data_IF_809713115485
#
_entry.id   IF_809713115485
#
_cell.length_a   1.000
_cell.length_b   1.000
_cell.length_c   1.000
_cell.angle_alpha   90.00
_cell.angle_beta   90.00
_cell.angle_gamma   90.00
#
_symmetry.space_group_name_H-M   'P 1'
#
loop_
_entity.id
_entity.type
_entity.pdbx_description
1 polymer ?
#
# COMPACT_ATOMS: atom_id res chain seq x y z
N UNK A 1 18.19 -41.38 2.38
CA UNK A 1 17.67 -40.64 0.88
C UNK A 1 17.07 -40.19 0.07
N UNK A 2 16.07 -39.20 0.78
CA UNK A 2 14.85 -39.34 0.60
C UNK A 2 14.42 -39.24 -1.30
N UNK A 3 13.74 -39.98 -2.09
CA UNK A 3 13.62 -40.60 -3.66
C UNK A 3 12.47 -38.94 -4.21
N UNK A 4 12.48 -38.67 -5.33
CA UNK A 4 12.29 -37.87 -5.84
C UNK A 4 10.85 -38.24 -5.60
N UNK A 5 10.20 -39.16 -6.09
CA UNK A 5 8.70 -39.84 -5.48
C UNK A 5 7.97 -39.62 -4.42
N UNK A 6 8.90 -39.15 -3.89
CA UNK A 6 8.18 -39.19 -1.81
C UNK A 6 7.27 -37.19 -1.93
N UNK A 7 8.25 -36.40 -2.79
CA UNK A 7 7.78 -34.98 -3.34
C UNK A 7 6.24 -34.77 -3.88
N UNK A 8 5.66 -35.76 -4.71
CA UNK A 8 4.79 -35.90 -5.83
C UNK A 8 3.93 -36.30 -4.35
N UNK A 9 4.00 -37.18 -3.49
CA UNK A 9 2.63 -37.54 -3.04
C UNK A 9 2.71 -36.24 -1.66
N UNK A 10 3.29 -35.84 -0.95
CA UNK A 10 3.21 -34.23 -0.44
C UNK A 10 2.09 -33.50 -1.13
N UNK A 11 2.29 -33.18 -2.38
CA UNK A 11 1.68 -32.22 -3.48
C UNK A 11 0.19 -32.57 -3.69
N UNK A 12 0.17 -34.08 -3.81
CA UNK A 12 -1.14 -34.40 -3.46
C UNK A 12 -2.14 -34.24 -2.31
N UNK A 13 -1.17 -34.57 -1.18
CA UNK A 13 -2.07 -34.60 -0.36
C UNK A 13 -2.40 -33.20 -0.04
N UNK A 14 -1.50 -31.64 -0.26
CA UNK A 14 -2.30 -30.82 0.13
C UNK A 14 -3.56 -30.41 -0.90
N UNK A 15 -3.53 -30.82 -2.03
CA UNK A 15 -4.84 -29.95 -2.90
C UNK A 15 -5.92 -31.18 -2.10
N UNK A 16 -6.02 -31.95 -1.89
CA UNK A 16 -7.39 -32.46 -0.78
C UNK A 16 -7.51 -32.03 0.26
N UNK A 17 -6.95 -31.03 1.08
CA UNK A 17 -7.29 -30.26 2.50
C UNK A 17 -8.05 -28.87 2.35
N UNK A 18 -8.23 -28.62 0.77
CA UNK A 18 -8.69 -26.96 0.65
C UNK A 18 -10.32 -27.50 0.20
N UNK A 19 -10.74 -28.51 0.11
CA UNK A 19 -12.29 -28.83 -0.55
C UNK A 19 -12.90 -28.94 1.29
N UNK A 20 -12.90 -28.33 2.04
CA UNK A 20 -13.93 -28.23 2.65
C UNK A 20 -13.30 -26.68 4.05
N UNK A 21 -14.03 -26.18 3.16
CA UNK A 21 -14.36 -24.66 4.35
C UNK A 21 -16.09 -24.34 4.42
N UNK A 22 -16.38 -24.98 5.54
CA UNK A 22 -17.91 -24.09 5.79
C UNK A 22 -17.98 -23.15 5.54
N UNK A 23 -19.29 -23.19 4.81
CA UNK A 23 -20.81 -22.01 4.78
C UNK A 23 -20.74 -21.87 6.47
N UNK A 24 -20.39 -20.58 7.19
CA UNK A 24 -20.72 -20.73 8.58
C UNK A 24 -21.68 -19.29 8.58
N UNK A 25 -22.83 -18.95 7.79
CA UNK A 25 -23.76 -17.72 8.92
C UNK A 25 -23.95 -16.44 9.00
N UNK A 26 -23.79 -15.84 7.97
CA UNK A 26 -24.86 -14.61 8.34
C UNK A 26 -24.99 -13.70 9.45
N UNK A 27 -24.09 -13.21 9.86
CA UNK A 27 -24.24 -12.08 10.72
C UNK A 27 -24.39 -10.48 9.63
N UNK A 28 -25.50 -10.21 10.09
CA UNK A 28 -25.98 -9.47 9.52
C UNK A 28 -25.71 -7.68 9.87
N UNK A 29 -24.77 -7.09 9.37
CA UNK A 29 -24.05 -5.68 9.65
C UNK A 29 -24.98 -4.85 10.54
N UNK A 30 -26.62 -4.77 10.02
CA UNK A 30 -27.32 -4.44 10.98
C UNK A 30 -26.95 -4.90 12.99
N UNK A 31 -26.99 -5.66 13.22
CA UNK A 31 -26.69 -6.12 14.13
C UNK A 31 -25.51 -5.76 15.34
N UNK A 32 -24.33 -5.40 14.54
CA UNK A 32 -22.98 -5.04 14.48
C UNK A 32 -23.01 -3.35 14.86
N UNK A 33 -24.25 -3.04 14.11
CA UNK A 33 -24.45 -1.13 14.54
C UNK A 33 -25.09 -0.79 15.59
N UNK A 34 -26.28 -1.98 16.52
CA UNK A 34 -26.70 -1.43 17.88
C UNK A 34 -25.71 -1.75 18.19
N UNK A 35 -25.08 -2.89 18.51
CA UNK A 35 -23.65 -2.63 19.65
C UNK A 35 -23.05 -2.02 20.02
N UNK A 36 -22.78 -1.15 18.79
CA UNK A 36 -21.97 0.40 18.86
C UNK A 36 -22.59 1.58 19.38
N UNK A 37 -23.66 1.82 19.78
CA UNK A 37 -24.30 2.76 20.03
C UNK A 37 -24.62 3.54 21.36
N UNK A 38 -23.88 4.38 22.43
CA UNK A 38 -24.09 4.62 23.08
C UNK A 38 -25.56 5.50 23.25
N UNK A 39 -26.41 5.16 24.12
CA UNK A 39 -27.63 6.06 24.54
C UNK A 39 -27.19 7.34 25.33
N UNK A 40 -27.47 8.52 24.08
CA UNK A 40 -27.41 10.13 25.19
C UNK A 40 -28.96 10.54 25.12
N UNK A 41 -29.32 9.85 26.74
CA UNK A 41 -30.80 10.63 27.19
C UNK A 41 -30.46 12.47 27.51
N UNK A 42 -32.01 12.98 26.95
CA UNK A 42 -32.27 14.23 27.48
C UNK A 42 -31.53 15.13 27.90
N UNK A 43 -31.64 16.28 27.66
CA UNK A 43 -31.73 17.69 28.20
C UNK A 43 -32.25 18.80 27.43
N UNK A 44 -33.05 18.80 27.83
CA UNK A 44 -33.96 20.48 27.29
C UNK A 44 -33.78 21.29 28.40
N UNK A 45 -33.34 22.94 27.49
CA UNK A 45 -34.02 24.21 28.52
C UNK A 45 -34.22 25.04 27.47
N UNK A 46 -35.10 25.46 27.95
CA UNK A 46 -36.26 26.75 27.35
C UNK A 46 -35.72 28.04 28.62
N UNK A 47 -35.43 29.57 27.73
CA UNK A 47 -35.33 30.41 27.48
C UNK A 47 -34.99 30.94 26.79
N UNK A 48 -35.41 32.28 26.59
CA UNK A 48 -36.51 33.24 26.63
C UNK A 48 -36.61 34.64 25.82
N UNK A 49 -37.31 35.17 25.32
CA UNK A 49 -37.40 36.58 25.21
C UNK A 49 -36.56 37.82 24.97
N UNK A 50 -36.74 38.01 23.28
CA UNK A 50 -36.47 39.43 23.24
C UNK A 50 -35.54 40.40 23.85
N UNK A 51 -35.04 41.52 23.26
CA UNK A 51 -34.59 42.94 22.77
C UNK A 51 -33.57 43.41 21.77
N UNK A 52 -34.47 44.43 20.93
CA UNK A 52 -33.53 45.26 20.18
C UNK A 52 -32.62 45.86 20.67
N UNK A 53 -31.08 46.31 20.51
CA UNK A 53 -30.41 47.69 19.74
C UNK A 53 -29.67 47.49 18.78
N UNK A 54 -29.15 48.23 17.89
CA UNK A 54 -28.05 48.78 16.76
C UNK A 54 -26.56 48.56 17.55
N UNK A 55 -25.45 48.37 16.79
CA UNK A 55 -24.04 49.12 17.25
C UNK A 55 -23.54 48.02 15.95
N UNK A 56 -22.72 48.73 15.22
CA UNK A 56 -21.90 48.79 13.86
C UNK A 56 -20.59 47.50 14.65
N UNK A 57 -21.13 45.52 14.50
CA UNK A 57 -19.83 45.09 14.30
C UNK A 57 -19.19 45.10 13.49
N UNK A 58 -17.63 45.76 14.03
CA UNK A 58 -16.76 45.01 13.41
C UNK A 58 -16.94 43.72 12.13
N UNK A 59 -16.12 43.41 11.32
CA UNK A 59 -16.09 42.07 10.60
C UNK A 59 -15.13 40.98 11.46
N UNK A 60 -15.61 39.55 11.81
CA UNK A 60 -13.85 39.17 12.84
C UNK A 60 -13.19 39.04 11.50
N UNK A 61 -11.84 38.39 12.09
CA UNK A 61 -10.37 38.42 11.46
C UNK A 61 -10.68 37.17 10.65
N UNK A 62 -10.65 37.31 9.33
CA UNK A 62 -10.23 35.67 8.65
C UNK A 62 -9.62 35.00 9.83
N UNK A 63 -10.13 34.02 10.01
CA UNK A 63 -9.77 32.71 10.89
C UNK A 63 -8.77 31.87 9.43
N UNK A 64 -7.27 32.61 9.49
CA UNK A 64 -6.56 32.00 8.82
C UNK A 64 -6.54 30.17 9.08
N UNK A 65 -6.93 29.03 8.72
CA UNK A 65 -6.60 28.04 8.80
C UNK A 65 -5.87 27.60 7.78
N UNK A 66 -4.37 27.81 9.01
CA UNK A 66 -3.10 27.07 8.20
C UNK A 66 -2.90 25.94 8.35
N UNK A 67 -3.72 25.30 7.45
CA UNK A 67 -3.20 23.66 7.46
C UNK A 67 -1.52 23.60 7.02
N UNK A 68 -1.39 23.72 8.41
CA UNK A 68 0.24 23.06 8.68
C UNK A 68 -0.34 21.23 8.49
N UNK A 69 -0.74 20.93 7.85
CA UNK A 69 -0.60 19.37 8.32
C UNK A 69 0.39 18.66 8.98
N UNK A 70 0.49 18.53 9.99
CA UNK A 70 1.38 17.63 10.58
C UNK A 70 1.96 16.67 10.61
N UNK A 71 1.57 15.86 9.04
CA UNK A 71 1.38 14.59 9.13
C UNK A 71 2.51 14.08 9.97
N UNK A 72 2.30 13.47 10.93
CA UNK A 72 3.43 12.49 12.06
C UNK A 72 3.88 11.15 10.63
N UNK A 73 5.29 11.19 11.23
CA UNK A 73 5.96 10.01 10.80
C UNK A 73 5.29 9.08 10.07
N UNK A 74 4.57 8.72 10.01
CA UNK A 74 3.92 7.27 9.44
C UNK A 74 3.43 7.55 8.48
N UNK A 75 2.84 9.24 8.00
CA UNK A 75 2.61 9.19 6.49
C UNK A 75 3.49 9.57 5.94
N UNK A 76 4.32 10.43 6.07
CA UNK A 76 5.85 10.86 5.54
C UNK A 76 6.42 9.65 4.98
N UNK A 77 6.57 8.45 5.92
CA UNK A 77 7.37 7.49 5.33
C UNK A 77 6.53 6.57 4.40
N UNK A 78 4.90 6.62 4.08
CA UNK A 78 3.97 6.12 3.67
C UNK A 78 4.05 6.71 2.00
N UNK A 79 4.01 8.10 2.02
CA UNK A 79 4.36 8.38 1.00
C UNK A 79 5.67 8.58 0.43
N UNK A 80 6.74 8.10 0.52
CA UNK A 80 8.13 8.01 0.63
C UNK A 80 8.26 6.46 -0.04
N UNK A 81 7.11 5.61 0.80
CA UNK A 81 7.77 4.33 0.25
C UNK A 81 6.46 3.96 -1.97
N UNK A 82 5.26 4.31 -1.20
CA UNK A 82 4.52 4.67 -2.44
C UNK A 82 5.23 5.97 -3.54
N UNK A 83 6.19 6.91 -3.66
CA UNK A 83 6.82 7.10 -4.28
C UNK A 83 8.17 6.67 -5.13
N UNK A 84 8.99 5.28 -4.29
CA UNK A 84 9.77 4.56 -4.79
C UNK A 84 9.05 3.16 -5.21
N UNK A 85 8.23 2.74 -5.07
CA UNK A 85 7.51 1.97 -5.81
C UNK A 85 7.04 2.12 -6.82
N UNK A 86 6.61 3.36 -7.09
CA UNK A 86 5.94 4.20 -8.37
C UNK A 86 7.45 4.60 -9.48
N UNK A 87 8.32 4.99 -9.06
CA UNK A 87 9.41 5.15 -9.54
C UNK A 87 9.93 3.73 -10.14
N UNK A 88 10.04 2.51 -9.26
CA UNK A 88 10.56 1.08 -9.91
C UNK A 88 9.52 0.71 -10.83
N UNK A 89 8.59 1.07 -10.51
CA UNK A 89 7.30 0.17 -11.41
C UNK A 89 7.81 1.17 -12.92
N UNK A 90 8.21 2.30 -13.01
CA UNK A 90 8.35 3.19 -14.25
C UNK A 90 9.63 2.56 -14.69
N UNK A 91 10.48 2.23 -14.08
CA UNK A 91 11.94 1.45 -14.48
C UNK A 91 11.56 0.16 -15.11
N UNK A 92 10.60 -0.77 -14.45
CA UNK A 92 10.49 -1.66 -14.78
C UNK A 92 9.67 -1.69 -16.28
N UNK A 93 8.81 -0.97 -16.80
CA UNK A 93 7.84 -0.45 -17.70
C UNK A 93 8.77 -0.01 -18.97
N UNK A 94 10.02 1.14 -18.56
CA UNK A 94 11.03 1.56 -19.43
C UNK A 94 11.84 0.07 -19.81
N UNK A 95 12.61 -0.55 -18.89
CA UNK A 95 13.30 -1.99 -19.00
C UNK A 95 12.44 -2.59 -19.95
N UNK A 96 11.28 -2.69 -19.70
CA UNK A 96 10.33 -3.75 -21.04
C UNK A 96 10.58 -3.30 -22.46
N UNK A 97 9.79 -1.98 -22.51
CA UNK A 97 10.04 -1.57 -23.37
C UNK A 97 11.41 -1.55 -24.70
N UNK A 98 12.66 -1.30 -23.75
CA UNK A 98 13.68 -1.49 -24.19
C UNK A 98 14.00 -2.83 -24.51
N UNK A 99 13.67 -3.60 -24.08
CA UNK A 99 13.77 -5.19 -24.52
C UNK A 99 13.54 -5.08 -25.53
N UNK A 100 11.65 -4.72 -25.65
CA UNK A 100 11.23 -5.02 -27.22
C UNK A 100 11.53 -3.95 -28.31
N UNK A 101 12.48 -3.39 -28.04
CA UNK A 101 12.70 -2.79 -29.08
C UNK A 101 14.74 -3.19 -30.03
N UNK A 102 14.36 -3.17 -30.78
CA UNK A 102 15.80 -4.04 -31.31
C UNK A 102 17.01 -3.02 -31.91
N UNK A 103 16.69 -1.76 -31.90
CA UNK A 103 17.17 -0.94 -32.28
C UNK A 103 17.89 -0.68 -30.64
N UNK A 104 17.67 -1.33 -29.57
CA UNK A 104 18.16 -0.91 -27.89
C UNK A 104 19.53 -2.12 -27.77
N UNK A 105 20.29 -1.65 -27.58
CA UNK A 105 21.89 -2.46 -27.04
C UNK A 105 21.48 -3.08 -25.71
N UNK A 106 22.08 -4.52 -25.66
CA UNK A 106 22.41 -4.85 -24.19
C UNK A 106 23.01 -3.87 -23.17
N UNK A 107 24.06 -3.10 -23.53
CA UNK A 107 24.58 -1.82 -22.80
C UNK A 107 23.72 -1.19 -22.15
N UNK A 108 22.65 -0.54 -23.01
CA UNK A 108 21.40 0.57 -22.60
C UNK A 108 20.77 -0.29 -21.26
N UNK A 109 20.15 -1.26 -21.96
CA UNK A 109 19.38 -1.99 -20.93
C UNK A 109 20.27 -2.38 -19.26
N UNK A 110 21.62 -2.58 -19.47
CA UNK A 110 22.44 -2.52 -18.45
C UNK A 110 22.32 -1.70 -17.40
N UNK A 111 22.42 0.00 -18.13
CA UNK A 111 22.08 0.81 -17.67
C UNK A 111 20.38 0.68 -16.11
N UNK A 112 19.48 0.55 -17.55
CA UNK A 112 18.44 0.37 -16.66
C UNK A 112 18.49 -0.46 -15.25
N UNK A 113 19.11 -1.91 -15.78
CA UNK A 113 18.83 -3.30 -14.52
C UNK A 113 19.90 -2.66 -13.43
N UNK A 114 20.69 -2.08 -13.79
CA UNK A 114 21.55 -1.31 -12.43
C UNK A 114 21.16 -0.08 -11.69
N UNK A 115 19.85 0.47 -12.47
CA UNK A 115 18.98 1.33 -11.60
C UNK A 115 18.02 0.20 -10.83
N UNK A 116 17.25 -0.12 -11.42
CA UNK A 116 16.51 -1.27 -10.91
C UNK A 116 16.77 -2.04 -9.36
N UNK A 117 18.43 -2.45 -9.62
CA UNK A 117 18.96 -3.21 -8.87
C UNK A 117 19.20 -2.23 -7.49
N UNK A 118 19.34 -0.57 -7.52
CA UNK A 118 19.43 -0.09 -6.87
C UNK A 118 17.98 0.59 -6.13
N UNK A 119 16.97 0.75 -6.65
CA UNK A 119 15.78 1.00 -6.38
C UNK A 119 14.94 -0.82 -5.59
N UNK A 120 15.20 -1.50 -5.55
CA UNK A 120 15.13 -2.90 -4.98
C UNK A 120 15.45 -3.05 -3.96
N UNK A 121 17.08 -2.18 -3.64
CA UNK A 121 17.77 -1.89 -2.10
C UNK A 121 16.98 -1.01 -1.72
N UNK A 122 16.89 0.14 -2.23
CA UNK A 122 15.71 1.22 -1.66
C UNK A 122 14.04 0.73 -0.58
N UNK A 123 14.00 -0.29 -1.75
CA UNK A 123 12.62 -0.39 -1.07
C UNK A 123 12.55 -1.34 0.01
N UNK A 124 13.67 -2.10 0.07
CA UNK A 124 14.06 -3.31 1.34
C UNK A 124 14.03 -2.44 2.56
N UNK A 125 15.11 -1.55 2.30
CA UNK A 125 15.66 -0.41 3.66
C UNK A 125 14.36 0.28 4.19
N UNK A 126 13.12 0.58 2.92
CA UNK A 126 12.46 1.37 3.63
C UNK A 126 11.52 0.53 4.74
N UNK A 127 10.95 -0.58 4.23
CA UNK A 127 10.15 -1.56 5.01
C UNK A 127 11.24 -2.06 5.94
N UNK A 128 12.18 -2.00 6.45
CA UNK A 128 13.40 -2.45 7.58
C UNK A 128 13.21 -1.00 8.52
N UNK A 129 13.58 0.20 8.02
CA UNK A 129 13.30 1.30 9.19
C UNK A 129 11.99 2.12 9.15
N UNK A 130 10.78 1.71 8.66
CA UNK A 130 9.73 2.45 8.87
C UNK A 130 8.37 1.09 9.45
N UNK A 131 7.46 1.51 10.22
CA UNK A 131 6.35 0.94 10.30
C UNK A 131 5.72 1.07 9.60
N UNK A 132 5.65 0.39 8.01
CA UNK A 132 4.65 0.88 6.78
C UNK A 132 3.31 -0.37 7.53
N UNK A 133 2.28 -0.06 6.60
CA UNK A 133 1.12 -0.33 6.83
C UNK A 133 1.36 -1.44 6.25
N UNK A 134 0.74 -3.16 6.63
CA UNK A 134 0.82 -4.65 5.55
C UNK A 134 0.60 -4.60 4.60
N UNK A 135 -0.80 -3.43 4.01
CA UNK A 135 -0.65 -3.91 2.76
C UNK A 135 0.18 -3.08 1.66
N UNK A 136 0.52 -1.67 2.19
CA UNK A 136 1.62 -1.26 1.05
C UNK A 136 2.96 -1.87 1.30
N UNK A 137 3.03 -2.69 2.64
CA UNK A 137 4.88 -3.46 2.60
C UNK A 137 3.82 -4.69 1.64
N UNK A 138 2.95 -5.08 1.12
CA UNK A 138 3.14 -6.23 0.78
C UNK A 138 3.34 -5.74 -0.87
N UNK A 139 2.85 -4.92 -1.34
CA UNK A 139 3.04 -4.31 -2.66
C UNK A 139 4.77 -3.79 -2.84
N UNK A 140 5.51 -3.31 -1.89
CA UNK A 140 6.96 -2.77 -1.77
C UNK A 140 7.99 -4.69 -2.02
N UNK A 141 6.97 -5.59 -1.31
CA UNK A 141 7.42 -6.83 -1.24
C UNK A 141 7.60 -7.41 -2.39
N UNK A 142 6.33 -7.08 -3.07
CA UNK A 142 5.85 -7.56 -4.37
C UNK A 142 6.64 -6.95 -5.66
N UNK A 143 6.91 -5.52 -5.16
CA UNK A 143 7.47 -5.12 -6.56
C UNK A 143 9.00 -5.27 -6.39
N UNK A 144 9.53 -5.36 -5.33
CA UNK A 144 10.89 -5.90 -4.99
C UNK A 144 11.40 -7.33 -5.56
N UNK A 145 10.48 -7.63 -5.22
CA UNK A 145 10.71 -9.87 -5.93
C UNK A 145 10.48 -9.17 -7.38
N UNK A 146 9.53 -9.00 -7.60
CA UNK A 146 9.03 -9.16 -9.49
C UNK A 146 10.79 -8.18 -10.16
N UNK A 147 10.96 -7.13 -9.48
CA UNK A 147 12.14 -6.49 -10.04
C UNK A 147 14.04 -7.02 -10.11
N UNK A 148 13.51 -8.08 -8.54
CA UNK A 148 14.72 -8.84 -8.68
C UNK A 148 14.51 -10.46 -9.79
N UNK A 149 13.63 -10.38 -9.49
CA UNK A 149 13.50 -11.40 -10.81
C UNK A 149 13.86 -11.13 -12.09
N UNK A 150 13.58 -9.95 -12.82
CA UNK A 150 13.99 -9.44 -13.93
C UNK A 150 15.04 -8.93 -14.36
N UNK A 151 15.58 -8.44 -12.48
CA UNK A 151 17.48 -8.47 -12.80
C UNK A 151 17.81 -9.47 -13.04
N UNK A 152 17.91 -10.61 -12.36
CA UNK A 152 18.45 -12.04 -12.19
C UNK A 152 18.56 -12.85 -13.88
N UNK A 153 16.98 -12.23 -14.67
CA UNK A 153 17.14 -13.05 -15.83
C UNK A 153 18.22 -12.15 -16.37
N UNK A 154 18.11 -10.89 -16.68
CA UNK A 154 19.16 -9.97 -17.13
C UNK A 154 20.66 -10.57 -16.63
N UNK A 155 20.89 -10.91 -15.92
CA UNK A 155 22.44 -11.18 -15.28
C UNK A 155 22.69 -12.89 -15.71
N UNK A 156 21.66 -13.60 -16.01
CA UNK A 156 21.36 -14.48 -16.65
C UNK A 156 21.77 -15.04 -18.03
N UNK A 157 21.43 -14.06 -18.73
CA UNK A 157 21.14 -13.49 -20.19
C UNK A 157 19.83 -14.76 -20.95
N UNK A 158 18.76 -14.53 -19.66
CA UNK A 158 17.59 -14.93 -20.09
C UNK A 158 16.62 -14.02 -20.42
N UNK A 159 16.87 -13.38 -21.32
CA UNK A 159 15.78 -12.33 -21.84
C UNK A 159 14.89 -13.05 -22.40
N UNK A 160 13.50 -12.54 -22.68
CA UNK A 160 12.73 -13.47 -23.43
C UNK A 160 12.61 -13.14 -25.05
#
# INVERSE_FOLDING_TARGET
>A
MMKIEDLVKIGQMEIQSRKSVQTETDCSFEAILREKAPAQQSGASSVGVADRSQGPSSPPPPIYISAVSDLGPSEAAGSEALRKVEMTLALLEQYHDELLDPSKTLKALANTVELLKREVGGLQELVSRYPIEEDLKAIINQTAIQTQVEVTKFDQGMLL
#
